data_IF_304487512931
#
_entry.id   IF_304487512931
#
_cell.length_a   1.000
_cell.length_b   1.000
_cell.length_c   1.000
_cell.angle_alpha   90.00
_cell.angle_beta   90.00
_cell.angle_gamma   90.00
#
_symmetry.space_group_name_H-M   'P 1'
#
loop_
_entity.id
_entity.type
_entity.pdbx_description
1 polymer ?
#
# COMPACT_ATOMS: atom_id res chain seq x y z
N UNK A 1 8.73 -93.99 30.98
CA UNK A 1 7.82 -93.03 30.78
C UNK A 1 8.06 -91.78 31.36
N UNK A 2 9.78 -91.93 32.20
CA UNK A 2 10.09 -90.58 33.05
C UNK A 2 10.52 -89.59 32.33
N UNK A 3 11.41 -90.06 31.31
CA UNK A 3 11.94 -88.81 30.27
C UNK A 3 10.94 -88.45 29.51
N UNK A 4 9.90 -88.46 28.99
CA UNK A 4 9.07 -87.71 28.41
C UNK A 4 8.63 -86.72 28.81
N UNK A 5 8.11 -86.69 29.81
CA UNK A 5 7.43 -85.80 31.29
C UNK A 5 8.13 -85.18 31.33
N UNK A 6 9.56 -84.87 31.25
CA UNK A 6 10.83 -83.80 31.08
C UNK A 6 11.10 -83.05 29.92
N UNK A 7 10.72 -84.04 28.65
CA UNK A 7 10.47 -83.22 27.21
C UNK A 7 9.48 -81.72 26.99
N UNK A 8 8.55 -82.44 27.99
CA UNK A 8 7.18 -81.91 27.57
C UNK A 8 7.24 -80.18 28.15
N UNK A 9 7.98 -80.85 29.30
CA UNK A 9 8.01 -79.78 30.61
C UNK A 9 9.14 -78.67 29.85
N UNK A 10 10.19 -79.18 29.14
CA UNK A 10 11.59 -78.40 28.64
C UNK A 10 10.52 -77.48 27.58
N UNK A 11 9.79 -77.94 27.02
CA UNK A 11 9.08 -77.92 25.45
C UNK A 11 8.18 -76.49 26.02
N UNK A 12 7.47 -76.88 26.79
CA UNK A 12 6.26 -75.64 27.51
C UNK A 12 7.23 -74.63 28.33
N UNK A 13 8.32 -74.71 28.70
CA UNK A 13 9.02 -73.34 29.08
C UNK A 13 9.66 -72.38 28.20
N UNK A 14 9.95 -73.33 27.30
CA UNK A 14 10.66 -72.12 25.88
C UNK A 14 10.02 -72.19 25.13
N UNK A 15 8.79 -72.70 25.12
CA UNK A 15 7.39 -72.11 24.04
C UNK A 15 6.82 -71.12 24.17
N UNK A 16 6.97 -70.34 26.07
CA UNK A 16 6.27 -69.26 26.62
C UNK A 16 7.03 -67.82 25.72
N UNK A 17 8.03 -68.09 25.71
CA UNK A 17 9.08 -66.73 25.07
C UNK A 17 8.52 -65.88 23.90
N UNK A 18 7.38 -66.40 23.00
CA UNK A 18 8.00 -65.42 21.61
C UNK A 18 6.57 -65.23 20.90
N UNK A 19 5.45 -64.93 22.18
CA UNK A 19 4.14 -64.49 21.88
C UNK A 19 4.26 -62.65 22.06
N UNK A 20 5.19 -61.84 21.88
CA UNK A 20 4.97 -60.54 21.71
C UNK A 20 4.71 -59.81 20.30
N UNK A 21 3.59 -59.98 20.02
CA UNK A 21 2.89 -59.40 18.53
C UNK A 21 3.38 -57.92 18.44
N UNK A 22 4.39 -57.22 17.73
CA UNK A 22 4.48 -55.72 17.21
C UNK A 22 3.06 -55.35 17.26
N UNK A 23 2.62 -54.71 18.36
CA UNK A 23 1.43 -53.53 18.37
C UNK A 23 2.07 -52.81 16.83
N UNK A 24 1.72 -52.81 15.94
CA UNK A 24 1.40 -52.19 15.04
C UNK A 24 0.61 -51.09 14.94
N UNK A 25 0.68 -50.31 16.15
CA UNK A 25 0.34 -49.12 16.47
C UNK A 25 1.37 -47.69 16.08
N UNK A 26 2.69 -47.79 16.17
CA UNK A 26 3.45 -47.02 15.71
C UNK A 26 3.50 -46.05 14.51
N UNK A 27 2.39 -45.98 13.84
CA UNK A 27 2.23 -45.33 12.56
C UNK A 27 0.84 -44.21 12.80
N UNK A 28 0.12 -44.37 13.67
CA UNK A 28 -1.06 -43.18 14.11
C UNK A 28 -0.42 -42.10 14.91
N UNK A 29 0.57 -42.26 15.71
CA UNK A 29 1.34 -40.81 15.83
C UNK A 29 1.66 -40.12 13.87
N UNK A 30 0.56 -39.89 13.72
CA UNK A 30 0.45 -38.76 12.60
C UNK A 30 0.57 -37.45 13.33
N UNK A 31 2.21 -37.23 14.08
CA UNK A 31 2.66 -35.88 13.62
C UNK A 31 1.53 -34.72 14.21
N UNK A 32 0.91 -35.16 15.71
CA UNK A 32 0.56 -34.13 16.41
C UNK A 32 1.05 -32.26 16.47
N UNK A 33 2.20 -32.65 16.40
CA UNK A 33 3.14 -31.06 16.50
C UNK A 33 2.70 -30.33 14.59
N UNK A 34 1.98 -31.07 13.80
CA UNK A 34 2.54 -30.55 12.42
C UNK A 34 0.86 -29.11 12.61
N UNK A 35 1.62 -28.21 13.46
CA UNK A 35 0.95 -26.61 13.47
C UNK A 35 0.43 -26.99 11.87
N UNK A 36 -0.86 -26.47 11.57
CA UNK A 36 -1.94 -26.54 10.76
C UNK A 36 -0.94 -24.80 10.44
N UNK A 37 0.00 -24.40 9.81
CA UNK A 37 0.27 -23.60 9.17
C UNK A 37 -1.11 -22.70 7.62
N UNK A 38 -1.41 -21.60 8.02
CA UNK A 38 -2.31 -21.89 6.78
C UNK A 38 -0.96 -21.47 6.15
N UNK A 39 -0.74 -22.37 5.08
CA UNK A 39 -0.50 -22.57 3.87
C UNK A 39 -0.68 -21.89 2.55
N UNK A 40 -1.82 -20.61 3.09
CA UNK A 40 -1.57 -19.95 1.60
C UNK A 40 -0.63 -19.36 1.30
N UNK A 41 0.22 -19.44 0.59
CA UNK A 41 1.08 -18.33 0.14
C UNK A 41 0.68 -17.24 -0.38
N UNK A 42 0.47 -16.53 1.25
CA UNK A 42 0.69 -14.80 1.00
C UNK A 42 1.60 -14.47 0.22
N UNK A 43 2.19 -14.27 -0.94
CA UNK A 43 2.90 -14.20 -1.76
C UNK A 43 4.15 -12.98 -1.19
N UNK A 44 4.46 -12.84 -0.57
CA UNK A 44 5.61 -11.84 -0.03
C UNK A 44 6.30 -11.68 -0.59
N UNK A 45 6.38 -12.43 -1.83
CA UNK A 45 8.05 -12.50 -2.80
C UNK A 45 7.53 -12.49 -3.87
N UNK A 46 6.05 -12.07 -4.37
CA UNK A 46 6.04 -11.27 -5.82
C UNK A 46 6.25 -9.85 -5.97
N UNK A 47 6.50 -9.39 -7.36
CA UNK A 47 6.08 -8.42 -7.90
C UNK A 47 5.02 -7.38 -7.65
N UNK A 48 5.24 -6.70 -6.20
CA UNK A 48 4.14 -5.93 -5.65
C UNK A 48 3.79 -6.08 -4.20
N UNK A 49 4.40 -7.14 -4.03
CA UNK A 49 4.35 -7.62 -2.31
C UNK A 49 5.10 -6.92 -1.77
N UNK A 50 4.05 -5.69 -0.97
CA UNK A 50 4.54 -4.82 0.26
C UNK A 50 3.99 -4.75 1.76
N UNK A 51 4.61 -4.63 2.48
CA UNK A 51 4.28 -4.85 4.01
C UNK A 51 3.55 -3.91 3.98
N UNK A 52 2.45 -3.88 4.62
CA UNK A 52 1.16 -3.03 5.61
C UNK A 52 1.50 -1.62 5.45
N UNK A 53 2.66 -1.15 6.20
CA UNK A 53 2.92 -0.43 6.42
C UNK A 53 3.85 0.52 5.13
N UNK A 54 4.45 -0.01 4.24
CA UNK A 54 4.80 0.48 3.44
C UNK A 54 3.77 0.56 2.36
N UNK A 55 2.43 -0.06 2.12
CA UNK A 55 1.69 0.50 1.49
C UNK A 55 0.82 1.54 1.53
N UNK A 56 0.72 1.65 2.91
CA UNK A 56 0.13 2.52 4.22
C UNK A 56 0.67 4.11 3.62
N UNK A 57 2.15 4.15 3.66
CA UNK A 57 2.76 5.50 3.57
C UNK A 57 2.96 5.46 2.08
N UNK A 58 2.70 4.81 1.21
CA UNK A 58 2.50 5.01 -0.26
C UNK A 58 1.27 5.74 -0.49
N UNK A 59 0.30 5.27 0.17
CA UNK A 59 -1.27 5.61 -0.09
C UNK A 59 -1.05 7.47 0.45
N UNK A 60 -0.81 7.77 1.90
CA UNK A 60 -0.07 8.73 2.19
C UNK A 60 0.17 9.82 1.25
N UNK A 61 1.22 9.29 0.83
CA UNK A 61 1.77 10.35 -0.31
C UNK A 61 1.32 10.32 -1.39
N UNK A 62 0.53 9.37 -2.11
CA UNK A 62 -0.25 9.42 -3.29
C UNK A 62 -1.01 10.72 -2.79
N UNK A 63 -1.79 10.46 -1.86
CA UNK A 63 -2.91 11.45 -1.28
C UNK A 63 -2.28 13.11 -1.16
N UNK A 64 -1.22 13.27 -0.47
CA UNK A 64 -0.51 13.93 -0.29
C UNK A 64 0.10 15.37 -1.76
N UNK A 65 0.83 14.18 -2.44
CA UNK A 65 0.74 14.65 -3.77
C UNK A 65 -0.42 14.93 -4.85
N UNK A 66 -1.24 14.18 -4.49
CA UNK A 66 -2.40 14.94 -5.49
C UNK A 66 -2.94 16.18 -4.93
N UNK A 67 -3.25 16.51 -3.12
CA UNK A 67 -3.59 17.65 -2.59
C UNK A 67 -2.47 18.74 -2.58
N UNK A 68 -1.24 18.64 -3.23
CA UNK A 68 -0.27 19.57 -3.58
C UNK A 68 -0.97 19.78 -5.18
N UNK A 69 -0.98 19.01 -5.72
CA UNK A 69 -1.08 19.44 -7.43
C UNK A 69 -2.48 20.16 -7.09
N UNK A 70 -3.64 19.73 -6.62
CA UNK A 70 -4.72 20.75 -6.66
C UNK A 70 -4.44 21.88 -6.07
N UNK A 71 -4.01 22.19 -4.91
CA UNK A 71 -3.23 23.63 -4.53
C UNK A 71 -2.09 24.15 -5.26
N UNK A 72 -2.00 23.79 -6.13
CA UNK A 72 -1.34 24.35 -7.09
C UNK A 72 -1.66 25.12 -8.18
N UNK A 73 -2.64 24.35 -8.67
CA UNK A 73 -3.26 24.57 -9.68
C UNK A 73 -4.80 25.87 -9.07
N UNK A 74 -5.18 26.24 -7.61
CA UNK A 74 -5.82 26.73 -7.32
C UNK A 74 -5.01 28.32 -7.10
N UNK A 75 -3.71 28.14 -7.13
CA UNK A 75 -2.92 29.33 -6.75
C UNK A 75 -2.86 30.13 -8.20
N UNK A 76 -2.81 29.19 -8.90
CA UNK A 76 -2.40 29.57 -10.26
C UNK A 76 -4.21 30.23 -10.91
N UNK A 77 -4.80 29.87 -10.66
CA UNK A 77 -5.92 30.40 -10.93
C UNK A 77 -6.19 31.43 -10.71
N UNK A 78 -5.81 31.50 -9.29
CA UNK A 78 -5.86 33.20 -8.51
C UNK A 78 -5.11 34.28 -8.63
N UNK A 79 -3.65 33.70 -9.45
CA UNK A 79 -2.48 34.50 -9.56
C UNK A 79 -3.39 34.92 -11.29
N UNK A 80 -3.64 34.13 -11.53
CA UNK A 80 -4.27 34.71 -13.22
C UNK A 80 -5.81 35.34 -13.11
N UNK A 81 -6.58 35.48 -12.24
CA UNK A 81 -7.38 36.36 -12.02
C UNK A 81 -7.18 37.71 -11.46
N UNK A 82 -5.89 37.39 -10.79
CA UNK A 82 -5.54 38.80 -10.72
C UNK A 82 -4.74 39.99 -11.56
N UNK A 83 -4.17 38.84 -12.29
CA UNK A 83 -3.07 39.62 -13.25
C UNK A 83 -3.93 40.27 -14.46
N UNK A 84 -5.50 39.47 -15.10
CA UNK A 84 -6.69 39.93 -16.02
C UNK A 84 -7.23 40.81 -15.18
N UNK A 85 -7.25 41.23 -13.88
CA UNK A 85 -7.99 42.28 -13.33
C UNK A 85 -7.13 43.66 -13.13
N UNK A 86 -5.47 43.69 -12.97
CA UNK A 86 -5.17 44.71 -13.08
C UNK A 86 -4.84 44.61 -14.81
N UNK A 87 -4.58 43.91 -15.67
CA UNK A 87 -4.65 44.23 -16.80
C UNK A 87 -6.25 45.29 -17.66
N UNK A 88 -6.85 44.44 -17.06
CA UNK A 88 -8.44 45.20 -17.44
C UNK A 88 -8.06 47.05 -16.30
N UNK A 89 -7.70 46.79 -15.29
CA UNK A 89 -7.37 48.17 -14.71
C UNK A 89 -6.28 49.54 -15.27
N UNK A 90 -5.09 48.63 -16.17
CA UNK A 90 -3.96 49.47 -16.55
C UNK A 90 -4.67 50.02 -17.65
N UNK A 91 -5.42 48.96 -18.44
CA UNK A 91 -6.40 49.32 -19.97
C UNK A 91 -7.12 50.52 -19.58
N UNK A 92 -7.94 50.73 -18.55
CA UNK A 92 -9.36 51.95 -18.03
C UNK A 92 -8.16 53.35 -17.89
N UNK A 93 -7.06 52.51 -17.15
CA UNK A 93 -6.21 54.13 -16.83
C UNK A 93 -5.57 54.71 -18.08
N UNK A 94 -4.82 53.81 -18.53
CA UNK A 94 -4.37 54.67 -20.12
C UNK A 94 -5.05 55.33 -21.00
N UNK A 95 -6.52 54.40 -21.11
CA UNK A 95 -7.48 54.96 -21.80
C UNK A 95 -8.04 56.35 -21.36
N UNK A 96 -8.19 56.65 -20.31
CA UNK A 96 -8.07 58.37 -18.90
C UNK A 96 -7.44 59.19 -19.35
N UNK A 97 -6.22 58.52 -19.45
CA UNK A 97 -4.67 59.32 -19.40
C UNK A 97 -4.87 59.64 -21.27
N UNK A 98 -5.16 59.23 -22.07
CA UNK A 98 -4.86 59.55 -23.42
C UNK A 98 -6.36 60.79 -23.44
N UNK A 99 -7.42 60.41 -22.79
CA UNK A 99 -8.61 61.55 -22.75
C UNK A 99 -8.43 62.82 -22.12
N UNK A 100 -7.71 62.41 -21.25
CA UNK A 100 -7.31 63.93 -20.13
C UNK A 100 -6.01 64.77 -21.21
N UNK A 101 -5.10 63.69 -21.89
CA UNK A 101 -3.96 64.96 -22.46
C UNK A 101 -4.74 65.35 -24.35
N UNK A 102 -5.74 64.54 -24.54
CA UNK A 102 -6.09 65.09 -25.56
C UNK A 102 -7.52 66.55 -25.69
N UNK A 103 -7.84 66.38 -24.44
CA UNK A 103 -8.08 67.86 -23.59
C UNK A 103 -7.71 69.12 -23.83
N UNK A 104 -6.20 68.82 -22.47
CA UNK A 104 -5.17 69.81 -22.77
C UNK A 104 -4.52 70.08 -23.76
N UNK A 105 -4.77 69.57 -24.80
CA UNK A 105 -3.93 69.88 -26.36
C UNK A 105 -5.17 70.60 -27.03
N UNK A 106 -6.49 70.41 -27.27
CA UNK A 106 -7.00 71.58 -27.66
C UNK A 106 -7.39 72.96 -26.69
N UNK A 107 -7.58 73.05 -25.50
CA UNK A 107 -7.28 74.08 -24.68
C UNK A 107 -5.92 74.92 -24.78
N UNK A 108 -5.20 74.59 -24.70
CA UNK A 108 -3.49 75.21 -25.28
C UNK A 108 -3.82 75.49 -26.84
N UNK A 109 -4.58 75.28 -28.31
CA UNK A 109 -5.07 75.63 -29.00
C UNK A 109 -5.87 76.51 -29.46
N UNK A 110 -6.73 76.94 -28.73
CA UNK A 110 -7.68 77.83 -28.67
C UNK A 110 -7.32 79.07 -27.97
N UNK A 111 -6.31 79.17 -26.97
CA UNK A 111 -5.55 80.28 -26.52
C UNK A 111 -4.66 81.01 -27.30
N UNK A 112 -4.29 80.81 -28.63
CA UNK A 112 -2.97 80.83 -29.27
C UNK A 112 -3.61 81.62 -30.55
N UNK A 113 -4.96 81.73 -30.65
CA UNK A 113 -5.93 82.74 -31.73
C UNK A 113 -6.40 83.91 -31.19
#
# INVERSE_FOLDING_TARGET
>A
MKNFIFGIVCLSVTGLSCSKKPDTSAVAAVDESRATYDTTAIDSFSAGATSVDVMRQIRMSSQRYQDSVKAAVKLQEQEKKITEELEKENKKKAEEEKKKSSENNKDKEQKNQ
#
